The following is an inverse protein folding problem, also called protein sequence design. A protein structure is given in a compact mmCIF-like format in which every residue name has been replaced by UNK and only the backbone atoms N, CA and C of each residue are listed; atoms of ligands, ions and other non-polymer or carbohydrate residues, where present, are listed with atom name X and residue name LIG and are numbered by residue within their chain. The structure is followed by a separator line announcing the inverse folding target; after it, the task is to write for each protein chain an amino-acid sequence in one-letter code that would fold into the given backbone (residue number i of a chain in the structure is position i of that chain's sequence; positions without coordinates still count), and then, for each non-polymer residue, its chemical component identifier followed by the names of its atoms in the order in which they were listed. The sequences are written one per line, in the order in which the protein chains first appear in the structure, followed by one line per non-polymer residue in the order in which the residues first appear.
data_IF_993964140547
#
_entry.id   IF_993964140547
#
_cell.length_a   1.000
_cell.length_b   1.000
_cell.length_c   1.000
_cell.angle_alpha   90.00
_cell.angle_beta   90.00
_cell.angle_gamma   90.00
#
_symmetry.space_group_name_H-M   'P 1'
#
loop_
_entity.id
_entity.type
_entity.pdbx_description
1 polymer ?
#
# COMPACT_ATOMS: atom_id res chain seq x y z
N UNK A 1 2.97 -14.96 6.52
CA UNK A 1 3.46 -13.36 6.38
C UNK A 1 2.54 -12.68 5.37
N UNK A 2 2.61 -13.15 3.89
CA UNK A 2 1.73 -11.87 3.35
C UNK A 2 -0.32 -11.87 3.92
N UNK A 3 -0.24 -13.68 4.12
CA UNK A 3 -1.67 -13.78 4.42
C UNK A 3 -1.72 -13.45 5.85
N UNK A 4 -0.91 -13.03 6.68
CA UNK A 4 -1.35 -12.05 7.66
C UNK A 4 -1.57 -10.68 7.79
N UNK A 5 -0.81 -10.12 6.57
CA UNK A 5 -1.11 -8.60 6.72
C UNK A 5 -2.53 -8.51 5.93
N UNK A 6 -2.80 -9.43 5.33
CA UNK A 6 -4.53 -9.68 4.60
C UNK A 6 -5.36 -9.18 5.93
N UNK A 7 -4.89 -10.38 6.87
CA UNK A 7 -5.84 -10.85 7.65
C UNK A 7 -6.15 -9.69 8.37
N UNK A 8 -4.49 -9.31 8.73
CA UNK A 8 -4.71 -7.98 9.63
C UNK A 8 -5.37 -6.31 9.46
N UNK A 9 -4.83 -6.56 7.88
CA UNK A 9 -5.63 -5.17 7.36
C UNK A 9 -7.15 -4.93 7.24
N UNK A 10 -7.63 -6.35 7.11
CA UNK A 10 -9.38 -6.35 7.24
C UNK A 10 -9.58 -6.52 9.05
N UNK A 11 -8.73 -6.87 9.78
CA UNK A 11 -9.64 -5.88 11.22
C UNK A 11 -8.98 -4.41 11.64
N UNK A 12 -8.32 -4.08 10.75
CA UNK A 12 -8.07 -2.52 11.21
C UNK A 12 -8.93 -1.60 10.31
N UNK A 13 -8.90 -2.16 8.88
CA UNK A 13 -9.96 -1.35 8.21
C UNK A 13 -10.46 -2.14 6.88
N UNK A 14 -11.34 -3.19 7.61
CA UNK A 14 -11.96 -3.93 6.90
C UNK A 14 -12.76 -2.84 5.53
N UNK A 15 -13.16 -3.89 4.26
CA UNK A 15 -13.91 -3.94 3.36
C UNK A 15 -15.25 -3.50 4.11
N UNK A 16 -15.52 -2.21 3.59
CA UNK A 16 -17.14 -2.57 3.78
C UNK A 16 -17.77 -1.21 2.78
N UNK A 17 -18.43 -1.80 1.75
CA UNK A 17 -19.54 -0.99 0.51
C UNK A 17 -20.29 -0.19 0.92
N UNK A 18 -20.37 0.35 2.25
CA UNK A 18 -21.62 1.48 3.09
C UNK A 18 -21.00 2.64 3.24
N UNK A 19 -21.86 3.30 3.82
CA UNK A 19 -21.61 4.82 3.99
C UNK A 19 -21.36 4.89 5.39
N UNK A 20 -21.59 4.12 6.42
CA UNK A 20 -21.70 4.18 7.74
C UNK A 20 -20.47 4.22 8.24
N UNK A 21 -19.76 3.35 7.77
CA UNK A 21 -17.66 3.31 8.13
C UNK A 21 -16.88 4.23 7.84
N UNK A 22 -17.33 3.85 6.46
CA UNK A 22 -16.54 5.22 5.28
C UNK A 22 -17.31 6.32 4.58
N UNK A 23 -17.40 7.36 5.36
CA UNK A 23 -18.04 8.54 4.46
C UNK A 23 -17.51 8.92 3.29
N UNK A 24 -16.77 8.17 2.87
CA UNK A 24 -15.61 8.50 1.36
C UNK A 24 -16.72 8.09 0.81
N UNK A 25 -17.55 6.87 0.79
CA UNK A 25 -18.26 6.07 -0.17
C UNK A 25 -19.92 6.67 -0.22
N UNK A 26 -19.93 8.05 0.21
CA UNK A 26 -20.91 8.47 0.04
C UNK A 26 -20.55 9.29 -1.71
N UNK A 27 -19.39 9.53 -2.34
CA UNK A 27 -19.80 9.42 -3.37
C UNK A 27 -19.35 8.80 -4.58
N UNK A 28 -20.75 7.38 -4.19
CA UNK A 28 -20.48 6.88 -5.09
C UNK A 28 -19.75 5.17 -5.07
N UNK A 29 -18.19 5.51 -4.50
CA UNK A 29 -16.90 4.78 -4.74
C UNK A 29 -17.50 3.98 -3.43
N UNK A 30 -16.88 2.50 -3.66
CA UNK A 30 -17.06 1.71 -2.89
C UNK A 30 -15.25 0.93 -2.04
N UNK A 31 -14.51 2.55 -2.16
CA UNK A 31 -12.26 1.66 -1.87
C UNK A 31 -12.41 2.48 -0.50
N UNK A 32 -13.23 3.30 0.36
CA UNK A 32 -12.93 3.84 1.34
C UNK A 32 -11.72 2.77 2.42
N UNK A 33 -11.99 1.64 2.23
CA UNK A 33 -11.01 0.53 3.22
C UNK A 33 -9.59 0.74 2.83
N UNK A 34 -9.31 0.77 1.42
CA UNK A 34 -8.26 1.10 0.30
C UNK A 34 -7.19 2.30 0.65
N UNK A 35 -7.80 3.25 0.56
CA UNK A 35 -7.44 4.42 1.78
C UNK A 35 -6.90 4.66 2.44
N UNK A 36 -7.47 3.65 3.80
CA UNK A 36 -7.04 3.70 5.11
C UNK A 36 -6.08 2.19 4.85
N UNK A 37 -6.06 1.46 4.56
CA UNK A 37 -4.78 -0.35 4.02
C UNK A 37 -3.83 0.91 3.33
N UNK A 38 -3.67 2.03 2.72
CA UNK A 38 -2.56 2.10 2.04
C UNK A 38 -2.01 3.18 2.99
N UNK A 39 -2.93 3.78 3.36
CA UNK A 39 -2.50 4.80 4.93
C UNK A 39 -1.36 3.73 5.78
N UNK A 40 -1.98 2.56 6.54
CA UNK A 40 -1.21 1.80 7.72
C UNK A 40 0.05 1.27 6.89
N UNK A 41 -0.24 1.21 5.62
CA UNK A 41 1.08 -0.07 5.18
C UNK A 41 2.22 1.18 4.48
N UNK A 42 1.81 2.54 4.23
CA UNK A 42 2.88 3.17 3.75
C UNK A 42 2.45 3.59 2.49
N UNK A 43 2.72 4.93 1.94
CA UNK A 43 2.59 5.48 0.32
C UNK A 43 4.08 5.03 -0.07
N UNK A 44 5.28 5.40 0.40
CA UNK A 44 6.25 5.13 -0.64
C UNK A 44 7.49 4.17 0.50
N UNK A 45 8.75 4.20 -0.23
CA UNK A 45 10.12 3.39 1.00
C UNK A 45 11.50 4.35 0.13
N UNK A 46 12.58 5.06 1.41
CA UNK A 46 13.58 5.16 0.26
C UNK A 46 14.26 4.15 1.06
N UNK A 47 15.17 3.41 -0.15
CA UNK A 47 15.92 2.74 -0.10
C UNK A 47 17.88 3.40 -0.34
N UNK A 48 18.61 3.31 0.77
CA UNK A 48 19.97 3.66 0.34
C UNK A 48 20.38 2.69 -1.20
N UNK A 49 21.51 3.48 -1.70
CA UNK A 49 22.27 3.02 -3.15
C UNK A 49 23.78 2.72 -2.68
N UNK A 50 24.01 1.35 -2.68
CA UNK A 50 25.92 1.55 -1.81
C UNK A 50 26.49 0.65 -2.75
N UNK A 51 27.59 1.40 -3.64
CA UNK A 51 28.12 0.45 -4.49
C UNK A 51 27.47 0.41 -5.88
N UNK A 52 26.44 0.73 -6.27
CA UNK A 52 25.42 0.31 -7.34
C UNK A 52 24.53 -0.27 -6.74
N UNK A 53 24.42 -0.68 -5.62
CA UNK A 53 23.06 -1.68 -5.20
C UNK A 53 21.94 -1.23 -4.03
N UNK A 54 20.99 -1.68 -4.60
CA UNK A 54 19.97 -1.17 -2.87
C UNK A 54 20.82 -2.10 -1.93
N UNK A 55 20.59 -1.17 -0.65
CA UNK A 55 21.20 -1.80 0.51
C UNK A 55 20.36 -2.21 1.31
N UNK A 56 20.19 -2.99 1.03
CA UNK A 56 19.36 -4.12 1.43
C UNK A 56 19.69 -5.06 2.79
N UNK A 57 18.82 -5.47 3.62
CA UNK A 57 19.10 -6.81 4.91
C UNK A 57 18.79 -7.53 4.15
N UNK A 58 19.04 -8.74 4.33
CA UNK A 58 18.90 -10.34 4.27
C UNK A 58 17.67 -10.55 4.00
N UNK A 59 16.91 -9.87 4.08
CA UNK A 59 14.90 -10.41 4.48
C UNK A 59 14.01 -9.33 3.91
N UNK A 60 15.31 -7.66 3.11
CA UNK A 60 14.15 -6.88 2.84
C UNK A 60 13.58 -6.59 1.18
N UNK A 61 12.46 -6.33 1.34
CA UNK A 61 11.91 -6.68 -0.09
C UNK A 61 11.04 -5.27 -0.09
N UNK A 62 10.94 -5.07 -1.34
CA UNK A 62 9.68 -3.99 -1.71
C UNK A 62 8.40 -4.81 -2.57
N UNK A 63 7.70 -4.58 -1.93
CA UNK A 63 6.44 -4.56 -2.55
C UNK A 63 5.40 -3.78 -3.05
N UNK A 64 4.48 -3.77 -4.35
CA UNK A 64 4.05 -2.66 -4.61
C UNK A 64 2.38 -3.61 -3.86
N UNK A 65 1.69 -2.99 -2.92
CA UNK A 65 0.60 -3.15 -2.17
C UNK A 65 -0.42 -2.52 -2.59
N UNK A 66 -1.13 -3.84 -3.31
CA UNK A 66 -2.61 -3.07 -3.79
C UNK A 66 -4.04 -3.24 -3.53
N UNK A 67 -4.78 -1.91 -2.85
CA UNK A 67 -6.14 -2.50 -2.45
C UNK A 67 -7.24 -1.84 -2.81
N UNK A 68 -7.44 -1.53 -4.02
CA UNK A 68 -8.31 -1.12 -5.23
C UNK A 68 -8.09 -1.44 -6.63
N UNK A 69 -7.60 -2.62 -7.03
CA UNK A 69 -7.30 -3.13 -8.13
C UNK A 69 -8.05 -3.03 -9.47
N UNK A 70 -7.70 -3.74 -10.85
CA UNK A 70 -8.28 -4.15 -11.84
C UNK A 70 -8.38 -2.88 -12.77
N UNK A 71 -7.29 -2.25 -12.29
CA UNK A 71 -7.37 -1.33 -13.27
C UNK A 71 -6.02 -0.52 -13.07
N UNK A 72 -5.48 -0.06 -14.63
CA UNK A 72 -4.14 0.40 -14.96
C UNK A 72 -3.95 1.69 -13.94
N UNK A 73 -2.92 1.36 -13.06
CA UNK A 73 -2.43 2.18 -11.71
C UNK A 73 -0.46 2.00 -11.94
N UNK A 74 0.31 2.84 -11.36
CA UNK A 74 1.58 3.29 -11.47
C UNK A 74 2.21 3.60 -10.09
N UNK A 75 3.41 3.07 -10.32
CA UNK A 75 4.48 3.36 -8.85
C UNK A 75 5.61 3.89 -9.62
N UNK A 76 6.41 5.35 -9.18
CA UNK A 76 7.07 6.24 -9.78
C UNK A 76 8.41 5.32 -8.76
N UNK A 77 9.32 5.23 -9.56
CA UNK A 77 11.12 5.26 -8.94
C UNK A 77 11.75 6.42 -9.10
N UNK A 78 12.30 6.72 -8.24
CA UNK A 78 13.42 8.24 -8.64
C UNK A 78 14.57 7.94 -7.62
N UNK A 79 15.47 8.01 -8.30
CA UNK A 79 17.01 7.82 -7.98
C UNK A 79 17.94 9.29 -7.84
N UNK A 80 18.62 9.67 -7.12
CA UNK A 80 19.48 10.92 -6.72
C UNK A 80 20.62 10.63 -6.69
N UNK A 81 21.68 10.61 -7.07
CA UNK A 81 22.96 10.33 -6.04
C UNK A 81 24.31 10.33 -7.20
N UNK A 82 25.46 10.30 -7.12
CA UNK A 82 26.03 10.52 -8.04
C UNK A 82 26.94 8.78 -8.49
#
# INVERSE_FOLDING_TARGET
LHQDYKRWLEKLAPYDPGTDLYAHNRTGEDNGDAHHKRQIMGREVVVAVTNGHLDFGPWEQIFYGEFDGRRPKRVLVKIIGE
#
